data_IF_433693805168
#
_entry.id   IF_433693805168
#
_cell.length_a   1.000
_cell.length_b   1.000
_cell.length_c   1.000
_cell.angle_alpha   90.00
_cell.angle_beta   90.00
_cell.angle_gamma   90.00
#
_symmetry.space_group_name_H-M   'P 1'
#
loop_
_entity.id
_entity.type
_entity.pdbx_description
1 polymer ?
#
# COMPACT_ATOMS: atom_id res chain seq x y z
N UNK A 1 18.86 -55.63 29.00
CA UNK A 1 18.31 -54.40 29.95
C UNK A 1 17.92 -53.55 29.11
N UNK A 2 16.54 -53.03 28.79
CA UNK A 2 15.89 -52.33 27.87
C UNK A 2 15.93 -51.20 28.52
N UNK A 3 16.45 -49.93 27.59
CA UNK A 3 16.42 -48.77 27.76
C UNK A 3 15.50 -48.22 26.96
N UNK A 4 14.65 -46.88 27.27
CA UNK A 4 13.32 -47.07 26.73
C UNK A 4 13.19 -46.20 25.32
N UNK A 5 12.41 -45.74 24.49
CA UNK A 5 12.07 -45.04 23.79
C UNK A 5 11.93 -43.98 24.02
N UNK A 6 12.12 -42.53 23.21
CA UNK A 6 11.80 -41.10 23.76
C UNK A 6 10.44 -41.02 23.27
N UNK A 7 9.61 -40.66 23.74
CA UNK A 7 8.16 -40.15 23.41
C UNK A 7 8.03 -38.84 22.93
N UNK A 8 7.31 -38.95 21.64
CA UNK A 8 6.58 -37.60 21.49
C UNK A 8 6.59 -35.97 21.23
N UNK A 9 7.67 -35.59 20.50
CA UNK A 9 7.73 -33.98 20.02
C UNK A 9 6.06 -33.60 19.46
N UNK A 10 5.32 -33.12 19.98
CA UNK A 10 3.89 -32.25 18.98
C UNK A 10 4.92 -31.44 18.47
N UNK A 11 4.15 -30.59 17.32
CA UNK A 11 4.24 -29.33 16.42
C UNK A 11 5.28 -29.47 15.23
N UNK A 12 4.75 -29.65 14.30
CA UNK A 12 5.19 -28.93 13.13
C UNK A 12 4.70 -27.42 13.44
N UNK A 13 5.97 -26.37 13.19
CA UNK A 13 5.31 -25.10 12.86
C UNK A 13 4.83 -25.65 11.51
N UNK A 14 3.40 -25.12 11.21
CA UNK A 14 2.92 -24.76 10.01
C UNK A 14 2.67 -22.99 10.71
N UNK A 15 3.93 -22.59 10.35
CA UNK A 15 4.18 -21.19 9.76
C UNK A 15 3.32 -20.73 9.16
N UNK A 16 2.01 -20.17 9.65
CA UNK A 16 1.16 -19.72 8.61
C UNK A 16 2.42 -18.38 7.97
N UNK A 17 1.92 -17.90 6.90
CA UNK A 17 2.89 -17.18 6.26
C UNK A 17 2.51 -15.65 7.17
N UNK A 18 3.59 -15.28 7.66
CA UNK A 18 3.57 -14.18 8.68
C UNK A 18 3.69 -13.09 7.62
N UNK A 19 2.46 -11.90 7.92
CA UNK A 19 2.82 -10.90 7.96
C UNK A 19 2.57 -10.47 6.32
N UNK A 20 3.50 -10.81 5.43
CA UNK A 20 4.05 -10.29 3.98
C UNK A 20 3.34 -11.02 2.49
N UNK A 21 1.63 -10.59 2.82
CA UNK A 21 1.23 -10.82 1.67
C UNK A 21 0.37 -9.36 1.13
N UNK A 22 1.06 -8.25 1.65
CA UNK A 22 1.29 -7.08 1.14
C UNK A 22 1.79 -7.29 -0.78
N UNK A 23 1.05 -7.65 -1.51
CA UNK A 23 1.11 -7.98 -2.57
C UNK A 23 1.90 -7.21 -3.41
N UNK A 24 3.40 -7.22 -4.24
CA UNK A 24 4.34 -6.31 -5.23
C UNK A 24 3.62 -4.49 -4.75
N UNK A 25 3.97 -3.90 -4.22
CA UNK A 25 4.43 -2.49 -4.50
C UNK A 25 4.12 -2.24 -5.53
N UNK A 26 2.96 -1.57 -6.14
CA UNK A 26 2.99 -1.28 -7.89
C UNK A 26 2.50 0.33 -8.27
N UNK A 27 2.86 0.32 -8.51
CA UNK A 27 2.72 1.84 -8.85
C UNK A 27 2.25 2.50 -10.30
N UNK A 28 0.40 2.68 -10.51
CA UNK A 28 -0.14 3.03 -11.49
C UNK A 28 0.05 4.62 -11.43
N UNK A 29 0.50 4.84 -13.00
CA UNK A 29 0.11 6.63 -13.13
C UNK A 29 -1.51 6.37 -14.11
N UNK A 30 -2.56 6.87 -13.38
CA UNK A 30 -3.76 7.11 -14.38
C UNK A 30 -3.10 8.18 -15.38
N UNK A 31 -3.35 8.02 -16.84
CA UNK A 31 -3.59 9.35 -17.75
C UNK A 31 -4.77 10.55 -16.87
N UNK A 32 -3.98 12.06 -17.04
CA UNK A 32 -4.97 12.84 -16.55
C UNK A 32 -5.72 13.22 -14.94
N UNK A 33 -5.25 11.73 -14.35
CA UNK A 33 -5.54 11.13 -13.41
C UNK A 33 -4.39 11.25 -12.27
N UNK A 34 -4.96 10.16 -10.72
CA UNK A 34 -3.84 10.30 -9.77
C UNK A 34 -3.15 9.34 -9.78
N UNK A 35 -2.20 9.37 -9.18
CA UNK A 35 -1.44 7.94 -9.15
C UNK A 35 -2.15 6.88 -8.29
N UNK A 36 -2.02 6.18 -8.29
CA UNK A 36 -2.42 4.74 -7.41
C UNK A 36 -1.30 3.89 -7.27
N UNK A 37 -1.29 3.28 -5.70
CA UNK A 37 -0.09 2.78 -5.07
C UNK A 37 -0.90 1.70 -4.63
N UNK A 38 -0.68 0.43 -5.23
CA UNK A 38 -1.03 -0.63 -4.59
C UNK A 38 -0.14 -1.10 -3.53
N UNK A 39 -0.46 -1.83 -2.13
CA UNK A 39 0.06 -2.17 -1.07
C UNK A 39 1.14 -0.88 -0.28
N UNK A 40 1.90 -1.64 0.25
CA UNK A 40 2.46 -0.71 0.64
C UNK A 40 3.57 0.49 0.65
N UNK A 41 3.31 1.69 0.92
CA UNK A 41 3.96 2.87 0.07
C UNK A 41 4.31 3.95 1.15
N UNK A 42 5.40 4.36 1.36
CA UNK A 42 5.24 5.87 2.43
C UNK A 42 5.57 7.02 1.36
N UNK A 43 4.24 7.78 0.95
CA UNK A 43 4.20 9.21 0.62
C UNK A 43 4.75 10.54 1.49
N UNK A 44 5.31 11.16 0.81
CA UNK A 44 6.02 12.20 1.65
C UNK A 44 5.47 13.72 0.81
N UNK A 45 4.67 14.34 1.79
CA UNK A 45 3.72 15.74 1.54
C UNK A 45 4.68 17.32 1.01
N UNK A 46 4.26 17.75 0.47
CA UNK A 46 5.19 18.59 0.44
C UNK A 46 5.42 19.83 1.40
N UNK A 47 4.85 19.44 2.43
CA UNK A 47 5.33 19.79 3.90
C UNK A 47 6.44 19.21 4.64
N UNK A 48 6.81 17.71 3.84
CA UNK A 48 7.90 17.10 4.19
C UNK A 48 7.17 16.08 5.21
N UNK A 49 5.93 15.76 5.45
CA UNK A 49 5.18 14.91 6.16
C UNK A 49 4.75 13.35 5.65
N UNK A 50 5.28 12.44 6.42
CA UNK A 50 5.03 11.00 5.71
C UNK A 50 3.88 10.37 5.89
N UNK A 51 3.00 9.79 5.42
CA UNK A 51 1.81 9.05 5.11
C UNK A 51 1.92 7.72 4.33
N UNK A 52 1.82 6.88 5.40
CA UNK A 52 2.16 5.59 5.08
C UNK A 52 0.72 4.94 4.70
N UNK A 53 0.22 4.12 3.58
CA UNK A 53 -0.54 3.04 2.87
C UNK A 53 -1.17 2.15 3.66
N UNK A 54 -2.42 2.35 4.23
CA UNK A 54 -2.51 1.13 4.59
C UNK A 54 -3.92 0.25 4.10
N UNK A 55 -4.13 0.96 3.18
CA UNK A 55 -4.88 0.03 2.09
C UNK A 55 -4.65 -0.42 0.36
N UNK A 56 -5.23 -1.37 0.44
CA UNK A 56 -5.00 -2.23 -0.64
C UNK A 56 -5.06 -1.00 -2.13
N UNK A 57 -5.16 -0.35 -2.26
CA UNK A 57 -4.98 0.48 -2.88
C UNK A 57 -5.29 2.20 -2.43
N UNK A 58 -4.27 3.10 -2.74
CA UNK A 58 -4.54 4.31 -2.26
C UNK A 58 -3.78 5.29 -3.74
N UNK A 59 -4.94 6.49 -3.46
CA UNK A 59 -4.95 7.23 -5.12
C UNK A 59 -3.94 8.39 -4.49
N UNK A 60 -2.45 8.79 -4.61
CA UNK A 60 -2.40 10.48 -4.67
C UNK A 60 -2.80 11.61 -5.45
N UNK A 61 -2.82 12.54 -4.86
CA UNK A 61 -2.86 14.10 -5.91
C UNK A 61 -1.89 13.62 -6.80
N UNK A 62 -2.10 14.37 -8.14
CA UNK A 62 -1.32 14.85 -9.15
C UNK A 62 -1.65 16.20 -9.85
N UNK A 63 -2.74 16.30 -9.60
CA UNK A 63 -3.49 17.65 -10.12
C UNK A 63 -3.35 18.83 -9.30
N UNK A 64 -2.29 18.75 -8.04
CA UNK A 64 -2.30 19.74 -6.99
C UNK A 64 -3.61 20.83 -6.49
N UNK A 65 -4.75 20.37 -6.73
CA UNK A 65 -5.72 20.96 -6.36
C UNK A 65 -6.61 20.14 -5.35
N UNK A 66 -6.42 19.02 -4.78
CA UNK A 66 -7.20 18.16 -3.99
C UNK A 66 -7.07 18.88 -2.57
N UNK A 67 -7.81 18.98 -1.84
CA UNK A 67 -8.22 19.59 -0.37
C UNK A 67 -7.74 18.41 0.11
N UNK A 68 -7.55 17.47 0.17
CA UNK A 68 -6.85 16.38 0.82
C UNK A 68 -5.49 16.17 0.64
N UNK A 69 -4.21 16.68 0.26
CA UNK A 69 -3.52 16.20 0.23
C UNK A 69 -2.44 15.59 1.32
N UNK A 70 -1.84 14.42 0.68
CA UNK A 70 -1.66 14.26 -0.34
C UNK A 70 -2.35 13.09 -1.72
N UNK A 71 -2.94 12.67 -1.19
CA UNK A 71 -4.53 12.15 -1.55
C UNK A 71 -5.24 12.77 -2.52
N UNK A 72 -6.01 11.93 -3.30
CA UNK A 72 -6.91 12.02 -4.54
C UNK A 72 -8.25 12.21 -4.09
N UNK A 73 -8.89 13.46 -4.01
CA UNK A 73 -10.65 13.70 -3.89
C UNK A 73 -11.52 13.30 -5.13
N UNK A 74 -10.67 13.51 -6.15
CA UNK A 74 -11.86 13.52 -7.39
C UNK A 74 -11.58 14.90 -8.21
N UNK A 75 -10.99 16.04 -7.31
CA UNK A 75 -11.08 17.08 -8.16
C UNK A 75 -10.41 16.99 -9.24
N UNK A 76 -9.76 16.19 -9.62
CA UNK A 76 -8.88 15.93 -11.29
C UNK A 76 -9.88 16.16 -12.37
N UNK A 77 -11.23 15.52 -12.40
CA UNK A 77 -12.41 15.55 -13.02
C UNK A 77 -13.12 16.26 -13.15
N UNK A 78 -13.34 17.75 -12.58
CA UNK A 78 -14.05 18.72 -12.93
C UNK A 78 -12.67 19.72 -13.42
N UNK A 79 -11.88 19.88 -13.42
CA UNK A 79 -10.26 20.45 -14.38
C UNK A 79 -10.85 20.43 -15.68
N UNK A 80 -10.31 21.79 -16.24
CA UNK A 80 -9.96 21.70 -17.46
C UNK A 80 -9.24 20.89 -18.08
N UNK A 81 -9.43 20.12 -19.24
CA UNK A 81 -8.06 19.16 -19.82
C UNK A 81 -6.82 19.68 -19.77
N UNK A 82 -6.43 21.11 -19.71
CA UNK A 82 -5.46 21.72 -19.62
C UNK A 82 -4.51 21.52 -18.28
N UNK A 83 -5.56 21.22 -17.50
CA UNK A 83 -5.00 21.62 -15.57
C UNK A 83 -5.02 20.43 -15.39
N UNK A 84 -5.06 19.19 -15.90
CA UNK A 84 -5.34 17.79 -15.85
C UNK A 84 -3.60 17.11 -15.77
N UNK A 85 -3.16 16.61 -15.01
CA UNK A 85 -1.62 16.03 -14.74
C UNK A 85 -1.13 14.96 -15.86
#
# INVERSE_FOLDING_TARGET
MSTPRPAGGRGEPAGAPSAEETGHPDVILCPGGPMLLRGDHVVTDEDGRRHRTTRPVSAVCRCGKSAIKPWCDGTHKVLPPQARP
#
